data_IF_800696012522
#
_entry.id   IF_800696012522
#
_cell.length_a   1.000
_cell.length_b   1.000
_cell.length_c   1.000
_cell.angle_alpha   90.00
_cell.angle_beta   90.00
_cell.angle_gamma   90.00
#
_symmetry.space_group_name_H-M   'P 1'
#
loop_
_entity.id
_entity.type
_entity.pdbx_description
1 polymer ?
#
# COMPACT_ATOMS: atom_id res chain seq x y z
N UNK A 1 0.08 -4.71 19.09
CA UNK A 1 1.59 -4.92 18.82
C UNK A 1 2.72 -3.65 18.70
N UNK A 2 3.23 -3.25 19.65
CA UNK A 2 4.11 -2.15 19.39
C UNK A 2 5.92 -2.43 19.67
N UNK A 3 6.79 -1.63 19.01
CA UNK A 3 7.75 -1.75 19.13
C UNK A 3 8.88 -1.07 18.82
N UNK A 4 10.37 -0.73 19.37
CA UNK A 4 11.04 0.36 19.82
C UNK A 4 12.40 0.21 19.04
N UNK A 5 12.61 -0.65 18.04
CA UNK A 5 14.03 -0.37 17.57
C UNK A 5 13.88 -1.27 16.13
N UNK A 6 14.81 -1.27 15.25
CA UNK A 6 14.44 -2.13 13.96
C UNK A 6 14.80 -3.41 14.47
N UNK A 7 15.02 -4.12 15.33
CA UNK A 7 15.56 -5.17 15.95
C UNK A 7 14.13 -5.91 16.20
N UNK A 8 13.35 -4.96 17.29
CA UNK A 8 12.31 -5.30 17.32
C UNK A 8 11.12 -5.77 16.68
N UNK A 9 11.28 -5.01 15.42
CA UNK A 9 10.58 -5.03 14.28
C UNK A 9 10.98 -6.55 13.52
N UNK A 10 12.15 -6.90 13.35
CA UNK A 10 11.88 -7.70 12.11
C UNK A 10 11.79 -9.08 13.43
N UNK A 11 12.19 -9.04 14.79
CA UNK A 11 12.31 -10.02 15.43
C UNK A 11 10.15 -10.13 15.64
N UNK A 12 9.33 -9.69 15.24
CA UNK A 12 7.92 -9.07 15.11
C UNK A 12 7.76 -9.81 13.96
N UNK A 13 7.83 -9.61 12.98
CA UNK A 13 7.72 -9.99 11.80
C UNK A 13 8.20 -11.83 11.53
N UNK A 14 9.42 -11.92 11.65
CA UNK A 14 9.85 -13.48 11.91
C UNK A 14 9.06 -14.17 12.50
N UNK A 15 8.32 -13.99 13.63
CA UNK A 15 7.43 -14.46 14.55
C UNK A 15 6.48 -14.55 14.31
N UNK A 16 5.38 -13.62 13.24
CA UNK A 16 4.02 -13.31 12.37
C UNK A 16 4.28 -14.53 11.40
N UNK A 17 5.86 -14.32 10.25
CA UNK A 17 5.69 -15.10 9.67
C UNK A 17 5.84 -17.17 9.71
N UNK A 18 6.37 -17.01 10.69
CA UNK A 18 6.14 -18.61 11.51
C UNK A 18 4.73 -19.26 12.42
N UNK A 19 3.92 -18.22 12.73
CA UNK A 19 2.82 -18.26 13.41
C UNK A 19 1.78 -18.32 11.95
N UNK A 20 1.89 -17.80 10.99
CA UNK A 20 1.25 -17.81 9.71
C UNK A 20 1.47 -18.61 8.85
N UNK A 21 2.16 -19.31 9.13
CA UNK A 21 2.94 -20.65 8.06
C UNK A 21 2.36 -21.83 8.61
N UNK A 22 1.34 -22.27 7.88
CA UNK A 22 0.79 -23.73 8.00
C UNK A 22 0.59 -24.83 6.74
N UNK A 23 0.23 -25.98 6.89
CA UNK A 23 0.00 -26.61 5.89
C UNK A 23 -1.62 -26.72 5.51
N UNK A 24 -2.00 -26.80 4.60
CA UNK A 24 -3.15 -26.74 4.05
C UNK A 24 -3.43 -27.68 2.67
N UNK A 25 -5.00 -28.33 2.78
CA UNK A 25 -5.17 -29.42 2.19
C UNK A 25 -4.97 -28.79 0.50
N UNK A 26 -4.44 -29.19 -0.72
CA UNK A 26 -4.72 -28.92 -2.11
C UNK A 26 -6.06 -28.66 -2.49
N UNK A 27 -6.58 -29.60 -1.95
CA UNK A 27 -7.97 -29.80 -2.40
C UNK A 27 -8.61 -30.63 -1.55
N UNK A 28 -10.13 -29.99 -1.42
CA UNK A 28 -10.98 -30.77 -0.45
C UNK A 28 -10.80 -32.33 -0.70
N UNK A 29 -10.65 -33.29 -1.19
CA UNK A 29 -9.85 -34.60 -1.63
C UNK A 29 -8.00 -34.83 -1.10
N UNK A 30 -7.91 -35.44 0.09
CA UNK A 30 -7.12 -35.57 0.86
C UNK A 30 -5.81 -36.00 -0.49
N UNK A 31 -6.07 -37.00 -1.05
CA UNK A 31 -5.41 -37.93 -2.54
C UNK A 31 -4.03 -36.74 -3.19
N UNK A 32 -4.73 -35.41 -3.18
CA UNK A 32 -4.10 -34.26 -3.61
C UNK A 32 -2.78 -33.88 -2.84
N UNK A 33 -2.54 -34.38 -1.53
CA UNK A 33 -1.70 -33.88 -0.54
C UNK A 33 -2.10 -32.54 0.21
N UNK A 34 -1.06 -31.86 0.51
CA UNK A 34 -1.12 -30.66 1.21
C UNK A 34 -0.04 -29.75 0.53
N UNK A 35 0.14 -28.78 0.69
CA UNK A 35 0.59 -27.46 0.36
C UNK A 35 1.08 -26.46 1.53
N UNK A 36 1.89 -26.48 1.79
CA UNK A 36 2.83 -25.25 2.79
C UNK A 36 2.30 -24.25 2.41
N UNK A 37 1.37 -23.01 3.34
CA UNK A 37 0.89 -21.88 3.42
C UNK A 37 1.87 -20.98 3.70
N UNK A 38 2.61 -20.06 2.87
CA UNK A 38 3.48 -18.79 3.59
C UNK A 38 3.00 -17.59 3.58
N UNK A 39 2.73 -16.48 4.93
CA UNK A 39 2.30 -15.58 4.43
C UNK A 39 3.03 -14.31 3.53
N UNK A 40 2.29 -13.83 2.38
CA UNK A 40 2.84 -12.90 1.88
C UNK A 40 2.53 -11.52 2.00
N UNK A 41 3.32 -11.00 2.96
CA UNK A 41 3.24 -9.54 3.44
C UNK A 41 3.50 -8.17 2.72
N UNK A 42 2.13 -7.89 2.76
CA UNK A 42 3.32 -5.98 2.31
C UNK A 42 2.83 -5.19 3.27
N UNK A 43 3.38 -4.08 3.44
CA UNK A 43 3.36 -2.78 4.29
C UNK A 43 3.55 -1.45 4.01
N UNK A 44 2.40 -0.73 5.20
CA UNK A 44 2.58 1.16 4.90
C UNK A 44 3.67 1.89 6.20
N UNK A 45 3.76 2.04 6.01
CA UNK A 45 3.95 3.12 7.52
C UNK A 45 3.10 4.54 7.12
N UNK A 46 3.15 4.82 8.50
CA UNK A 46 2.00 6.22 8.48
C UNK A 46 2.89 7.08 9.66
N UNK A 47 3.22 7.86 9.35
CA UNK A 47 3.70 8.88 9.90
C UNK A 47 2.93 9.60 11.73
N UNK A 48 1.56 9.18 11.49
CA UNK A 48 0.79 9.44 12.35
C UNK A 48 -0.07 8.38 12.52
N UNK A 49 -0.41 7.87 13.88
CA UNK A 49 -1.32 6.30 13.71
C UNK A 49 -2.70 6.72 13.44
N UNK A 50 -3.21 8.00 13.86
CA UNK A 50 -5.05 8.52 13.32
C UNK A 50 -4.81 8.49 12.02
N UNK A 51 -4.31 8.76 10.90
CA UNK A 51 -4.31 8.03 9.28
C UNK A 51 -5.10 7.36 8.93
N UNK A 52 -5.72 7.32 7.87
CA UNK A 52 -6.43 6.30 7.20
C UNK A 52 -6.34 5.19 6.58
N UNK A 53 -6.31 4.34 6.14
CA UNK A 53 -6.23 3.65 5.25
C UNK A 53 -6.93 3.83 3.81
N UNK A 54 -6.63 4.85 3.21
CA UNK A 54 -7.17 5.87 2.37
C UNK A 54 -6.74 6.27 1.57
N UNK A 55 -7.26 6.17 0.09
CA UNK A 55 -6.10 7.27 -1.08
C UNK A 55 -6.32 8.26 -1.15
N UNK A 56 -5.53 9.26 -1.58
CA UNK A 56 -5.23 10.60 -1.88
C UNK A 56 -6.42 11.09 -2.27
N UNK A 57 -7.26 10.97 -3.23
CA UNK A 57 -8.47 11.66 -4.33
C UNK A 57 -9.62 11.57 -3.43
N UNK A 58 -9.89 10.21 -2.48
CA UNK A 58 -10.86 10.18 -1.52
C UNK A 58 -10.95 11.34 -0.20
N UNK A 59 -9.40 11.18 -0.12
CA UNK A 59 -9.10 12.83 0.95
C UNK A 59 -9.58 14.06 0.46
N UNK A 60 -9.67 14.27 -0.98
CA UNK A 60 -9.35 15.67 -1.30
C UNK A 60 -10.92 16.17 -1.14
N UNK A 61 -10.31 17.95 -0.04
CA UNK A 61 -11.45 18.47 0.17
C UNK A 61 -11.55 19.70 -0.87
N UNK A 62 -13.22 20.14 -0.86
CA UNK A 62 -13.63 21.49 -1.71
C UNK A 62 -12.41 22.35 -1.02
N UNK A 63 -11.83 23.20 -1.87
CA UNK A 63 -11.20 24.40 -1.58
C UNK A 63 -11.97 25.42 -1.45
N UNK A 64 -13.29 25.66 -1.45
CA UNK A 64 -14.01 26.28 -1.23
C UNK A 64 -15.28 26.07 0.17
N UNK A 65 -15.37 25.25 0.28
CA UNK A 65 -16.69 24.78 1.60
C UNK A 65 -15.65 23.68 2.43
N UNK A 66 -14.35 23.75 2.51
CA UNK A 66 -13.45 22.29 3.16
C UNK A 66 -14.29 21.34 3.65
N UNK A 67 -15.31 20.71 2.97
CA UNK A 67 -16.45 19.52 2.90
C UNK A 67 -15.27 18.62 1.86
N UNK A 68 -15.44 17.23 2.40
CA UNK A 68 -15.16 16.33 1.57
C UNK A 68 -15.89 16.24 -0.42
N UNK A 69 -15.35 16.12 -1.42
CA UNK A 69 -15.76 15.85 -2.25
C UNK A 69 -16.37 15.22 -2.70
N UNK A 70 -17.78 14.79 -3.21
CA UNK A 70 -19.06 13.79 -3.43
C UNK A 70 -18.95 13.10 -4.59
N UNK A 71 -18.51 13.64 -5.84
CA UNK A 71 -18.22 13.87 -7.22
C UNK A 71 -17.05 13.31 -7.38
N UNK A 72 -16.50 12.31 -6.86
CA UNK A 72 -14.83 11.86 -6.98
C UNK A 72 -14.71 11.48 -8.13
N UNK A 73 -15.56 10.78 -9.26
CA UNK A 73 -15.31 10.24 -10.43
C UNK A 73 -15.23 11.24 -11.56
N UNK A 74 -15.82 12.36 -11.14
CA UNK A 74 -15.67 13.34 -12.27
C UNK A 74 -14.33 14.16 -12.09
N UNK A 75 -14.46 14.22 -10.53
CA UNK A 75 -12.78 14.73 -9.98
C UNK A 75 -12.19 14.39 -10.76
N UNK A 76 -11.87 12.66 -10.18
CA UNK A 76 -10.60 12.06 -10.42
C UNK A 76 -10.42 12.02 -11.73
N UNK A 77 -11.33 11.89 -12.90
CA UNK A 77 -11.00 11.77 -14.47
C UNK A 77 -10.21 13.41 -14.88
N UNK A 78 -11.20 14.57 -14.51
CA UNK A 78 -10.39 15.96 -14.10
C UNK A 78 -8.80 15.84 -13.82
N UNK A 79 -8.42 15.25 -13.00
CA UNK A 79 -7.19 15.20 -12.18
C UNK A 79 -6.18 14.47 -13.34
N UNK A 80 -6.47 13.83 -13.11
CA UNK A 80 -6.03 12.82 -14.49
C UNK A 80 -5.93 13.47 -16.12
N UNK A 81 -6.53 13.64 -16.25
CA UNK A 81 -6.52 13.97 -17.65
C UNK A 81 -5.81 15.65 -17.67
N UNK A 82 -6.14 16.83 -16.60
CA UNK A 82 -5.17 17.60 -16.38
C UNK A 82 -3.83 17.37 -16.16
N UNK A 83 -3.79 16.44 -15.36
CA UNK A 83 -2.16 16.06 -15.63
C UNK A 83 -1.92 15.39 -17.03
N UNK A 84 -2.32 14.34 -18.01
CA UNK A 84 -1.42 13.99 -18.95
C UNK A 84 -1.43 14.92 -19.85
N UNK A 85 -2.23 15.79 -19.30
CA UNK A 85 -2.12 17.32 -20.40
C UNK A 85 -1.00 17.80 -20.56
N UNK A 86 -0.42 18.26 -19.24
CA UNK A 86 0.39 18.86 -18.75
C UNK A 86 2.20 17.51 -18.85
N UNK A 87 1.76 16.48 -18.38
CA UNK A 87 2.96 15.76 -18.58
C UNK A 87 3.34 14.73 -19.54
N UNK A 88 2.66 14.65 -20.69
CA UNK A 88 2.64 13.74 -22.13
C UNK A 88 3.85 14.59 -22.88
N UNK A 89 4.31 15.57 -22.77
CA UNK A 89 5.86 16.12 -22.99
C UNK A 89 6.71 15.64 -22.36
N UNK A 90 6.48 15.38 -21.31
CA UNK A 90 8.28 14.73 -20.43
C UNK A 90 8.08 12.91 -20.52
N UNK A 91 6.96 12.47 -20.50
CA UNK A 91 6.25 11.17 -20.24
C UNK A 91 6.69 10.79 -21.68
N UNK A 92 7.69 9.48 -22.42
CA UNK A 92 7.46 8.60 -23.75
C UNK A 92 6.99 7.43 -23.30
N UNK A 93 6.32 6.43 -24.39
CA UNK A 93 5.72 5.48 -24.73
C UNK A 93 5.25 5.03 -23.78
N UNK A 94 4.27 6.03 -23.52
CA UNK A 94 2.87 5.43 -22.82
C UNK A 94 1.66 5.91 -23.49
N UNK A 95 0.58 5.24 -24.04
CA UNK A 95 -0.69 5.26 -24.56
C UNK A 95 -1.05 6.30 -23.86
N UNK A 96 -1.87 7.29 -24.48
CA UNK A 96 -3.01 8.13 -23.84
C UNK A 96 -3.84 6.75 -23.27
N UNK A 97 -4.26 6.21 -23.63
CA UNK A 97 -5.67 5.16 -23.53
C UNK A 97 -5.02 4.15 -22.29
N UNK A 98 -3.76 4.01 -22.17
CA UNK A 98 -3.22 3.63 -20.57
C UNK A 98 -3.42 4.36 -19.45
N UNK A 99 -4.69 4.28 -18.93
CA UNK A 99 -4.94 4.98 -17.72
C UNK A 99 -4.57 4.48 -16.70
N UNK A 100 -4.29 3.02 -16.69
CA UNK A 100 -3.56 2.74 -14.86
C UNK A 100 -2.06 2.87 -15.10
N UNK A 101 -1.53 2.97 -16.09
CA UNK A 101 -0.03 3.32 -16.17
C UNK A 101 0.02 5.25 -15.90
N UNK A 102 -0.77 6.11 -16.81
CA UNK A 102 -1.10 7.33 -16.26
C UNK A 102 -1.44 7.67 -14.58
N UNK A 103 -2.05 6.60 -14.18
CA UNK A 103 -2.62 7.02 -12.66
C UNK A 103 -1.24 6.51 -11.80
N UNK A 104 -0.47 5.57 -12.20
CA UNK A 104 0.75 4.98 -11.44
C UNK A 104 1.95 6.31 -11.50
N UNK A 105 2.03 7.06 -12.92
CA UNK A 105 3.29 8.08 -12.59
C UNK A 105 2.02 9.29 -11.81
N UNK A 106 1.18 9.41 -12.14
CA UNK A 106 0.77 10.69 -11.72
C UNK A 106 0.22 10.32 -9.96
N UNK A 107 -0.14 9.37 -9.32
CA UNK A 107 0.78 8.81 -8.30
C UNK A 107 2.05 9.59 -7.72
N UNK A 108 3.23 8.90 -8.34
CA UNK A 108 4.38 9.00 -8.24
C UNK A 108 4.94 10.35 -8.48
N UNK A 109 4.33 11.29 -9.13
CA UNK A 109 4.56 12.55 -8.69
C UNK A 109 3.74 13.75 -8.03
N UNK A 110 3.01 13.13 -7.01
CA UNK A 110 2.28 13.84 -6.01
C UNK A 110 0.45 14.46 -6.30
N UNK A 111 0.34 13.42 -7.40
CA UNK A 111 -1.08 13.79 -7.93
C UNK A 111 -1.90 12.85 -7.16
N UNK A 112 -3.34 13.75 -6.73
CA UNK A 112 -3.76 12.65 -5.98
C UNK A 112 -4.98 11.53 -7.18
N UNK A 113 -4.82 10.28 -6.71
CA UNK A 113 -5.43 8.86 -7.40
C UNK A 113 -6.08 8.18 -6.53
N UNK A 114 -6.71 7.38 -6.93
CA UNK A 114 -7.53 6.26 -6.17
C UNK A 114 -6.32 4.93 -5.77
N UNK A 115 -5.10 4.96 -6.26
CA UNK A 115 -3.66 4.06 -5.45
C UNK A 115 -3.79 4.36 -4.13
N UNK A 116 -3.21 3.40 -3.22
CA UNK A 116 -2.57 3.69 -1.99
C UNK A 116 -1.11 3.27 -2.07
N UNK A 117 -0.33 3.38 -1.78
CA UNK A 117 1.12 2.90 -1.66
C UNK A 117 1.34 2.08 -0.85
N UNK A 118 1.93 0.96 -0.79
CA UNK A 118 2.43 -0.45 -0.03
C UNK A 118 3.49 -0.52 -0.43
N UNK A 119 4.42 -1.68 0.13
CA UNK A 119 5.70 -1.48 -0.20
C UNK A 119 5.90 -3.15 0.07
N UNK A 120 6.60 -4.13 -0.43
CA UNK A 120 7.17 -5.40 -0.38
C UNK A 120 8.52 -5.15 0.61
N UNK A 121 8.75 -4.38 1.10
CA UNK A 121 10.04 -3.94 1.84
C UNK A 121 9.79 -3.27 3.24
N UNK A 122 9.89 -4.62 4.37
CA UNK A 122 9.33 -3.77 5.35
C UNK A 122 10.00 -2.49 5.98
N UNK A 123 11.41 -2.48 5.82
CA UNK A 123 11.99 -1.45 6.44
C UNK A 123 12.24 -0.02 5.89
N UNK A 124 11.92 -0.44 4.30
CA UNK A 124 11.05 1.01 4.06
C UNK A 124 9.43 1.25 4.62
N UNK A 125 8.97 0.29 4.81
CA UNK A 125 7.67 0.90 5.44
C UNK A 125 7.33 1.69 6.66
N UNK A 126 9.11 1.10 7.53
CA UNK A 126 9.25 1.22 8.68
C UNK A 126 10.04 2.74 8.75
N UNK A 127 10.53 3.59 7.84
CA UNK A 127 11.23 4.10 6.99
C UNK A 127 9.98 5.48 7.35
N UNK A 128 9.07 5.01 6.40
CA UNK A 128 8.59 6.46 6.06
C UNK A 128 7.50 6.46 7.37
N UNK A 129 6.94 5.70 7.94
CA UNK A 129 6.40 5.75 9.55
C UNK A 129 7.31 6.39 10.31
N UNK A 130 8.58 6.76 10.07
CA UNK A 130 9.30 7.70 11.01
C UNK A 130 9.69 8.16 10.85
N UNK A 131 10.16 8.71 9.28
CA UNK A 131 10.49 10.17 8.89
C UNK A 131 9.69 11.30 9.09
N UNK A 132 8.30 11.17 9.33
CA UNK A 132 7.63 12.14 8.86
C UNK A 132 6.51 12.53 10.74
N UNK A 133 6.22 13.18 11.00
CA UNK A 133 5.60 13.90 12.41
C UNK A 133 6.32 13.25 13.47
N UNK A 134 7.50 14.05 13.76
CA UNK A 134 8.63 12.88 14.68
C UNK A 134 7.93 13.13 16.03
N UNK A 135 6.70 14.42 16.32
CA UNK A 135 6.35 13.90 17.76
C UNK A 135 5.10 13.33 18.15
N UNK A 136 4.84 12.32 16.64
CA UNK A 136 3.21 11.76 16.65
C UNK A 136 3.37 10.38 16.95
N UNK A 137 3.04 9.80 17.56
CA UNK A 137 3.14 8.59 17.81
C UNK A 137 2.89 7.68 16.13
N UNK A 138 3.34 6.90 15.75
CA UNK A 138 3.44 6.50 14.23
C UNK A 138 2.95 4.76 14.02
N UNK A 139 2.57 4.26 12.73
CA UNK A 139 2.57 2.47 12.68
C UNK A 139 2.72 2.01 11.41
N UNK A 140 3.10 0.96 11.26
CA UNK A 140 3.49 0.29 10.33
C UNK A 140 1.90 -0.78 10.29
N UNK A 141 1.39 -0.40 8.85
CA UNK A 141 0.08 -1.18 8.55
C UNK A 141 1.24 -2.76 7.86
N UNK A 142 0.50 -4.05 8.46
CA UNK A 142 0.74 -5.19 7.58
C UNK A 142 -0.24 -6.13 6.89
N UNK A 143 -0.33 -6.60 5.56
CA UNK A 143 -1.70 -7.34 5.25
C UNK A 143 -0.90 -8.54 4.41
N UNK A 144 -1.55 -9.56 4.75
CA UNK A 144 -0.79 -10.53 4.19
C UNK A 144 -2.00 -10.94 2.70
N UNK A 145 -1.17 -10.75 1.50
CA UNK A 145 -1.58 -10.32 0.19
C UNK A 145 -2.63 -11.60 -0.61
N UNK A 146 -2.09 -13.01 0.30
CA UNK A 146 -2.76 -14.42 0.44
C UNK A 146 -3.92 -14.49 0.96
N UNK A 147 -3.86 -14.29 2.14
CA UNK A 147 -5.23 -14.22 3.18
C UNK A 147 -6.05 -13.05 3.14
N UNK A 148 -5.89 -12.17 2.48
CA UNK A 148 -6.44 -10.84 1.69
C UNK A 148 -7.19 -11.12 0.98
N UNK A 149 -6.67 -11.84 -0.19
CA UNK A 149 -7.52 -12.21 -1.68
C UNK A 149 -8.79 -13.25 -1.48
N UNK A 150 -7.85 -13.88 -0.14
CA UNK A 150 -8.67 -15.38 -0.21
C UNK A 150 -10.01 -15.36 0.70
N UNK A 151 -9.76 -14.44 1.41
CA UNK A 151 -10.98 -13.78 2.60
C UNK A 151 -11.91 -12.68 2.04
N UNK A 152 -11.91 -12.12 0.93
CA UNK A 152 -12.30 -10.82 0.21
C UNK A 152 -12.72 -11.05 -1.06
N UNK A 153 -11.90 -11.41 -1.49
CA UNK A 153 -12.13 -11.98 -3.26
C UNK A 153 -12.66 -13.23 -3.42
N UNK A 154 -12.33 -14.09 -2.46
CA UNK A 154 -12.94 -15.52 -2.46
C UNK A 154 -11.72 -15.90 -3.73
N UNK A 155 -10.46 -15.40 -3.97
CA UNK A 155 -9.51 -16.27 -5.36
C UNK A 155 -9.02 -17.28 -4.83
N UNK A 156 -8.55 -18.02 -5.19
CA UNK A 156 -7.82 -19.21 -5.06
C UNK A 156 -6.03 -18.77 -5.42
N UNK A 157 -4.90 -18.80 -4.69
CA UNK A 157 -3.91 -18.54 -4.73
C UNK A 157 -3.24 -19.04 -6.52
N UNK A 158 -3.85 -20.01 -7.48
CA UNK A 158 -3.27 -19.86 -8.35
C UNK A 158 -3.49 -18.69 -9.81
N UNK A 159 -4.25 -18.42 -9.34
CA UNK A 159 -5.22 -16.96 -10.54
C UNK A 159 -4.53 -16.05 -10.21
N UNK A 160 -3.70 -15.31 -9.19
CA UNK A 160 -3.25 -13.89 -8.79
C UNK A 160 -2.66 -13.23 -9.46
N UNK A 161 -1.48 -14.00 -10.46
CA UNK A 161 -0.46 -13.19 -11.61
C UNK A 161 -0.59 -13.07 -12.38
N UNK A 162 -1.87 -13.92 -13.32
CA UNK A 162 -1.97 -13.86 -14.47
C UNK A 162 -2.69 -13.10 -15.04
N UNK A 163 -4.04 -12.30 -13.83
CA UNK A 163 -5.16 -11.46 -14.27
C UNK A 163 -5.06 -10.33 -14.32
N UNK A 164 -3.95 -9.60 -13.67
CA UNK A 164 -3.82 -8.53 -12.76
C UNK A 164 -4.41 -7.03 -13.24
N UNK A 165 -3.41 -6.85 -14.48
CA UNK A 165 -2.56 -5.96 -15.26
C UNK A 165 -4.22 -5.69 -16.45
N UNK A 166 -4.24 -6.65 -16.99
CA UNK A 166 -5.53 -6.01 -17.95
C UNK A 166 -7.08 -5.87 -17.67
N UNK A 167 -7.29 -7.05 -16.70
CA UNK A 167 -8.46 -6.83 -15.98
C UNK A 167 -8.47 -5.75 -15.00
N UNK A 168 -7.54 -5.13 -14.52
CA UNK A 168 -7.46 -3.98 -13.64
C UNK A 168 -7.64 -2.54 -14.72
N UNK A 169 -6.82 -2.75 -15.43
CA UNK A 169 -7.31 -1.64 -16.80
C UNK A 169 -8.76 -1.18 -17.72
N UNK A 170 -9.87 -2.49 -17.17
CA UNK A 170 -10.71 -3.08 -18.23
C UNK A 170 -11.79 -2.49 -16.76
N UNK A 171 -11.41 -2.91 -15.55
CA UNK A 171 -12.13 -1.92 -14.42
C UNK A 171 -11.82 -0.41 -14.14
N UNK A 172 -10.61 0.10 -14.45
CA UNK A 172 -10.71 1.20 -14.38
C UNK A 172 -11.08 2.13 -15.31
N UNK A 173 -11.15 1.64 -16.81
CA UNK A 173 -11.65 2.12 -18.01
C UNK A 173 -13.19 2.07 -17.67
N UNK A 174 -13.80 1.12 -17.34
CA UNK A 174 -15.60 1.11 -17.07
C UNK A 174 -15.85 2.33 -15.79
N UNK A 175 -14.69 2.28 -14.82
CA UNK A 175 -14.86 3.16 -13.84
C UNK A 175 -14.94 4.47 -13.84
N UNK A 176 -14.01 4.79 -14.74
CA UNK A 176 -13.30 6.26 -14.61
C UNK A 176 -13.77 6.78 -16.06
N UNK A 177 -13.91 6.27 -16.77
CA UNK A 177 -14.20 6.81 -18.34
C UNK A 177 -15.85 6.08 -18.79
N UNK A 178 -16.04 5.13 -18.72
CA UNK A 178 -17.51 5.16 -19.07
C UNK A 178 -18.55 5.62 -17.90
N UNK A 179 -18.30 5.56 -17.29
CA UNK A 179 -19.28 6.02 -16.19
C UNK A 179 -20.48 5.64 -15.47
N UNK A 180 -20.45 4.37 -15.91
CA UNK A 180 -21.43 3.27 -16.16
C UNK A 180 -21.47 2.56 -14.52
N UNK A 181 -21.89 3.42 -13.30
CA UNK A 181 -22.38 2.75 -12.65
C UNK A 181 -22.81 1.41 -11.99
N UNK A 182 -23.61 0.95 -13.03
CA UNK A 182 -24.09 -0.26 -12.88
C UNK A 182 -23.49 -1.34 -13.30
N UNK A 183 -22.42 -1.60 -14.34
CA UNK A 183 -21.00 -2.49 -14.63
C UNK A 183 -20.64 -2.62 -13.06
N UNK A 184 -20.72 -2.31 -12.52
CA UNK A 184 -19.60 -2.71 -11.05
C UNK A 184 -19.85 -3.45 -10.24
N UNK A 185 -21.33 -3.94 -9.95
CA UNK A 185 -21.57 -4.58 -8.65
C UNK A 185 -21.15 -5.80 -8.66
N UNK A 186 -20.34 -6.47 -9.78
CA UNK A 186 -20.34 -8.00 -9.72
C UNK A 186 -19.05 -8.95 -9.64
N UNK A 187 -18.00 -7.88 -10.54
CA UNK A 187 -16.59 -8.59 -10.59
C UNK A 187 -15.58 -8.03 -10.12
N UNK A 188 -15.61 -6.27 -9.35
CA UNK A 188 -14.62 -6.19 -8.67
C UNK A 188 -14.97 -6.27 -6.97
N UNK A 189 -15.83 -6.49 -6.69
CA UNK A 189 -16.15 -6.60 -5.35
C UNK A 189 -15.53 -5.60 -4.55
N UNK A 190 -16.54 -4.96 -3.53
CA UNK A 190 -16.46 -4.08 -2.51
C UNK A 190 -15.43 -3.12 -1.64
N UNK A 191 -14.07 -4.06 -1.94
CA UNK A 191 -12.47 -4.38 -1.23
C UNK A 191 -11.92 -3.91 -2.80
N UNK A 192 -10.80 -3.09 -1.86
CA UNK A 192 -9.54 -2.48 -2.96
C UNK A 192 -8.84 -3.70 -3.69
N UNK A 193 -8.18 -3.51 -4.69
CA UNK A 193 -7.38 -4.50 -5.40
C UNK A 193 -5.94 -4.22 -5.26
N UNK A 194 -5.45 -5.40 -4.76
CA UNK A 194 -3.77 -5.41 -4.42
C UNK A 194 -3.07 -5.93 -5.39
N UNK A 195 -2.48 -4.99 -6.32
CA UNK A 195 -1.19 -5.22 -7.31
C UNK A 195 0.12 -4.96 -7.51
N UNK A 196 0.75 -5.34 -8.31
CA UNK A 196 2.30 -4.96 -8.70
C UNK A 196 2.42 -4.19 -9.91
N UNK A 197 2.77 -2.95 -9.64
CA UNK A 197 3.23 -1.80 -10.91
C UNK A 197 4.44 -2.38 -11.58
N UNK A 198 4.04 -1.57 -12.82
CA UNK A 198 5.16 -1.99 -13.96
C UNK A 198 6.15 -0.85 -13.03
N UNK A 199 7.54 -1.32 -12.67
CA UNK A 199 8.66 -0.63 -12.26
C UNK A 199 8.87 0.57 -13.85
N UNK A 200 8.71 1.48 -13.69
CA UNK A 200 8.70 2.57 -14.87
C UNK A 200 10.00 3.40 -14.62
N UNK A 201 9.62 3.76 -12.94
CA UNK A 201 11.04 5.06 -12.50
C UNK A 201 11.48 4.15 -11.28
N UNK A 202 12.68 4.55 -10.86
CA UNK A 202 13.90 3.89 -9.99
C UNK A 202 13.37 3.72 -9.04
N UNK A 203 12.89 5.10 -8.60
CA UNK A 203 12.41 4.94 -7.23
C UNK A 203 11.14 3.93 -7.05
N UNK A 204 10.37 3.85 -7.59
CA UNK A 204 9.16 2.94 -7.54
C UNK A 204 9.83 1.28 -7.13
N UNK A 205 11.22 0.73 -7.60
CA UNK A 205 11.80 -0.54 -8.02
C UNK A 205 12.60 -0.41 -6.22
N UNK A 206 13.17 0.80 -6.28
CA UNK A 206 14.45 1.18 -4.68
C UNK A 206 13.04 0.66 -3.49
N UNK A 207 11.72 1.26 -3.74
CA UNK A 207 10.50 1.68 -2.39
C UNK A 207 10.32 -0.36 -2.45
N UNK A 208 10.45 -1.47 -3.85
CA UNK A 208 9.74 -2.20 -4.12
C UNK A 208 8.09 -1.88 -3.69
N UNK A 209 7.96 -1.31 -4.96
CA UNK A 209 6.27 -0.45 -4.46
C UNK A 209 4.77 -1.61 -5.32
N UNK A 210 3.95 -1.94 -4.22
CA UNK A 210 2.64 -2.18 -4.37
C UNK A 210 1.71 -1.21 -4.54
N UNK A 211 0.49 -1.49 -5.54
CA UNK A 211 -0.33 -0.72 -5.00
C UNK A 211 -1.90 -1.16 -4.52
N UNK A 212 -2.55 -0.49 -4.04
CA UNK A 212 -3.72 -0.96 -3.32
C UNK A 212 -5.25 -0.24 -4.36
N UNK A 213 -6.01 -0.28 -5.32
CA UNK A 213 -6.48 0.11 -5.90
C UNK A 213 -8.09 0.33 -5.77
N UNK A 214 -8.56 1.36 -4.76
CA UNK A 214 -9.80 1.37 -4.34
C UNK A 214 -10.68 1.34 -5.43
N UNK A 215 -11.77 0.80 -5.37
CA UNK A 215 -12.77 0.42 -6.54
C UNK A 215 -13.97 1.52 -6.15
N UNK A 216 -15.20 0.95 -6.08
CA UNK A 216 -16.34 1.69 -5.79
C UNK A 216 -16.74 2.52 -4.45
N UNK A 217 -16.21 1.24 -3.50
CA UNK A 217 -15.97 1.75 -2.08
C UNK A 217 -15.49 3.16 -1.76
N UNK A 218 -15.95 3.85 -1.28
CA UNK A 218 -15.34 4.42 -0.75
C UNK A 218 -14.53 5.24 0.58
N UNK A 219 -15.15 4.18 1.26
CA UNK A 219 -14.77 4.05 3.07
C UNK A 219 -13.37 3.58 2.83
N UNK A 220 -12.83 4.17 4.40
CA UNK A 220 -11.01 3.57 4.43
C UNK A 220 -10.86 1.75 4.71
N UNK A 221 -10.13 1.47 3.82
CA UNK A 221 -9.82 -0.05 4.25
C UNK A 221 -10.40 -0.59 5.87
N UNK A 222 -9.87 -0.21 6.60
CA UNK A 222 -10.07 -0.47 8.07
C UNK A 222 -11.72 0.10 8.29
N UNK A 223 -12.23 0.64 7.78
CA UNK A 223 -13.58 0.32 8.00
C UNK A 223 -15.03 -0.52 7.16
N UNK A 224 -14.42 -0.87 6.38
CA UNK A 224 -14.93 -2.08 5.59
C UNK A 224 -14.21 -3.06 6.01
N UNK A 225 -13.81 -3.42 7.05
CA UNK A 225 -13.52 -4.87 7.52
C UNK A 225 -13.85 -5.12 8.61
N UNK A 226 -14.15 -7.04 8.69
CA UNK A 226 -14.66 -6.84 10.04
C UNK A 226 -13.39 -7.29 11.15
N UNK A 227 -13.79 -7.31 12.74
CA UNK A 227 -13.17 -7.75 13.72
C UNK A 227 -11.60 -9.18 13.58
N UNK A 228 -12.77 -9.84 13.15
CA UNK A 228 -11.62 -11.08 12.40
C UNK A 228 -10.66 -11.06 11.34
N UNK A 229 -10.90 -10.44 10.53
CA UNK A 229 -9.58 -9.68 9.71
C UNK A 229 -8.62 -9.78 10.17
N UNK A 230 -8.65 -8.89 11.37
CA UNK A 230 -7.14 -8.33 12.01
C UNK A 230 -6.36 -9.29 13.10
N UNK A 231 -5.26 -9.27 12.55
CA UNK A 231 -3.95 -10.33 13.21
C UNK A 231 -4.17 -10.04 14.53
N UNK A 232 -4.91 -11.29 15.37
CA UNK A 232 -4.42 -10.80 16.81
C UNK A 232 -3.47 -11.07 17.70
N UNK A 233 -2.99 -10.32 18.90
CA UNK A 233 -1.57 -10.87 19.41
C UNK A 233 -1.95 -12.23 20.53
N UNK A 234 -3.07 -12.44 20.57
CA UNK A 234 -2.83 -13.34 21.27
C UNK A 234 -3.89 -15.34 20.76
N UNK A 235 -3.66 -14.97 19.66
CA UNK A 235 -4.11 -16.58 18.74
C UNK A 235 -2.88 -17.02 18.50
N UNK A 236 -1.94 -17.50 19.83
CA UNK A 236 -0.79 -18.50 19.43
C UNK A 236 -1.62 -19.73 19.28
N UNK A 237 -2.86 -20.03 19.66
CA UNK A 237 -3.23 -21.10 19.22
C UNK A 237 -4.64 -21.62 18.29
N UNK A 238 -5.25 -20.41 18.05
CA UNK A 238 -5.82 -20.35 16.13
C UNK A 238 -4.93 -19.87 15.33
N UNK A 239 -4.89 -21.04 14.36
CA UNK A 239 -3.96 -20.33 13.06
C UNK A 239 -4.62 -19.58 12.41
N UNK A 240 -4.24 -18.57 12.68
CA UNK A 240 -5.09 -17.51 11.94
C UNK A 240 -5.80 -17.28 10.65
N UNK A 241 -6.52 -16.30 11.50
CA UNK A 241 -7.82 -16.38 10.29
C UNK A 241 -7.38 -14.79 10.18
N UNK A 242 -6.76 -14.01 10.66
CA UNK A 242 -6.56 -12.65 10.33
C UNK A 242 -5.54 -12.34 8.78
N UNK A 243 -5.60 -11.42 8.80
CA UNK A 243 -4.94 -11.39 7.48
C UNK A 243 -4.11 -9.45 7.49
N UNK A 244 -4.78 -8.74 8.17
CA UNK A 244 -4.24 -7.31 8.24
C UNK A 244 -3.68 -7.01 10.13
N UNK A 245 -2.76 -6.72 10.19
CA UNK A 245 -2.14 -6.26 11.21
C UNK A 245 -1.42 -4.32 11.45
N UNK A 246 -1.43 -3.54 12.91
CA UNK A 246 -1.19 -2.78 12.76
C UNK A 246 -0.06 -3.05 13.89
N UNK A 247 1.35 -2.14 13.83
CA UNK A 247 2.71 -2.32 14.37
C UNK A 247 2.68 -0.65 14.95
N UNK A 248 2.69 -0.44 16.20
CA UNK A 248 2.76 1.20 16.57
C UNK A 248 3.79 0.99 17.15
N UNK A 249 4.35 2.45 16.85
CA UNK A 249 5.82 2.72 17.19
C UNK A 249 5.22 4.39 17.78
N UNK A 250 5.91 4.42 18.87
CA UNK A 250 5.47 5.54 19.98
C UNK A 250 7.07 6.84 19.63
N UNK A 251 6.64 8.05 19.27
CA UNK A 251 7.25 9.17 18.61
C UNK A 251 8.44 9.18 19.41
N UNK A 252 8.72 8.70 20.76
CA UNK A 252 10.33 8.67 21.39
C UNK A 252 11.01 7.92 21.00
N UNK A 253 10.76 6.80 20.08
CA UNK A 253 11.37 5.90 19.36
C UNK A 253 11.74 6.12 17.51
N UNK A 254 10.80 6.88 17.28
CA UNK A 254 11.33 6.90 15.90
C UNK A 254 12.22 7.65 15.71
N UNK A 255 13.55 8.47 16.11
CA UNK A 255 14.44 8.79 15.95
C UNK A 255 15.94 8.12 16.12
N UNK A 256 15.72 7.17 17.00
CA UNK A 256 16.28 6.37 17.07
C UNK A 256 16.44 4.78 16.10
N UNK A 257 15.16 4.84 15.60
CA UNK A 257 14.91 3.68 14.48
C UNK A 257 15.43 4.21 13.18
N UNK A 258 14.94 5.91 12.65
CA UNK A 258 15.75 5.93 11.76
C UNK A 258 17.65 5.90 11.97
N UNK A 259 17.73 6.11 12.82
CA UNK A 259 19.48 6.26 12.90
C UNK A 259 20.22 4.35 12.56
N UNK A 260 19.07 3.95 13.26
CA UNK A 260 19.43 1.94 13.10
C UNK A 260 19.12 1.43 11.76
N UNK A 261 18.15 2.24 10.45
CA UNK A 261 17.77 1.98 9.85
C UNK A 261 18.50 2.60 8.56
N UNK A 262 19.34 3.29 8.59
CA UNK A 262 20.49 4.40 8.15
C UNK A 262 21.79 3.04 8.11
N UNK A 263 22.25 2.92 9.15
CA UNK A 263 22.81 1.71 9.21
C UNK A 263 22.65 0.50 8.80
N UNK A 264 21.25 0.28 8.23
CA UNK A 264 20.75 -0.86 7.41
C UNK A 264 20.98 -0.43 5.68
N UNK A 265 21.27 0.98 5.80
CA UNK A 265 21.38 1.22 4.32
C UNK A 265 20.18 1.67 3.78
N UNK A 266 19.05 2.06 4.84
CA UNK A 266 17.84 2.57 4.12
C UNK A 266 17.69 4.29 4.96
N UNK A 267 18.14 5.09 4.17
CA UNK A 267 18.08 6.77 4.20
C UNK A 267 17.35 6.92 3.10
N UNK A 268 16.94 8.24 3.25
CA UNK A 268 16.75 9.61 2.05
C UNK A 268 17.50 8.86 1.01
N UNK A 269 18.30 9.06 0.97
CA UNK A 269 18.86 8.63 -0.53
C UNK A 269 18.41 7.40 -1.09
N UNK A 270 18.67 6.60 -0.59
CA UNK A 270 18.41 5.13 -0.89
C UNK A 270 16.26 4.95 -1.43
N UNK A 271 15.56 5.67 -0.43
CA UNK A 271 13.99 5.71 -0.84
C UNK A 271 13.69 7.61 -2.08
N UNK A 272 14.65 7.53 -2.05
CA UNK A 272 14.34 9.14 -3.28
C UNK A 272 15.76 9.09 -3.97
N UNK A 273 16.27 8.46 -5.30
CA UNK A 273 16.87 8.05 -6.07
C UNK A 273 16.99 9.38 -6.60
N UNK A 274 18.21 9.66 -6.88
CA UNK A 274 18.06 11.00 -7.63
C UNK A 274 18.65 11.98 -6.83
N UNK A 275 18.72 12.98 -7.72
CA UNK A 275 19.42 14.47 -7.54
C UNK A 275 18.86 15.03 -6.56
N UNK A 276 17.49 15.35 -6.21
CA UNK A 276 16.62 15.81 -4.77
C UNK A 276 16.67 14.87 -3.88
N UNK A 277 17.14 13.97 -3.77
CA UNK A 277 17.44 12.93 -2.57
C UNK A 277 18.54 12.80 -2.38
N UNK A 278 19.37 13.09 -3.17
CA UNK A 278 21.03 12.96 -2.62
C UNK A 278 21.17 14.54 -2.26
N UNK A 279 20.03 15.79 -2.52
CA UNK A 279 20.49 17.18 -2.10
C UNK A 279 20.20 17.22 -0.60
N UNK A 280 18.70 16.49 -0.24
CA UNK A 280 18.31 16.03 1.15
C UNK A 280 19.33 15.59 2.24
N UNK A 281 19.87 14.55 1.81
CA UNK A 281 20.14 13.60 2.57
C UNK A 281 22.02 14.30 2.62
N UNK A 282 22.55 14.88 1.99
CA UNK A 282 23.76 16.01 2.15
C UNK A 282 23.26 17.12 3.10
N UNK A 283 21.80 17.93 2.86
CA UNK A 283 21.41 18.51 3.98
C UNK A 283 21.01 17.36 5.39
N UNK A 284 20.50 16.88 5.55
CA UNK A 284 20.27 16.06 6.67
C UNK A 284 22.18 15.82 7.40
N UNK A 285 22.50 15.65 6.41
CA UNK A 285 23.49 14.93 7.08
C UNK A 285 25.11 16.27 7.73
N UNK A 286 24.88 17.02 6.81
CA UNK A 286 25.39 18.37 7.45
C UNK A 286 24.66 19.47 8.30
N UNK A 287 23.07 18.96 8.51
CA UNK A 287 22.44 20.04 9.22
C UNK A 287 23.12 19.66 11.20
N UNK A 288 23.65 20.87 11.37
CA UNK A 288 23.73 21.32 13.08
C UNK A 288 22.45 21.57 13.29
N UNK A 289 22.44 20.13 14.79
CA UNK A 289 20.93 20.68 15.51
C UNK A 289 21.71 22.16 16.48
N UNK A 290 21.44 23.22 15.83
CA UNK A 290 21.52 24.47 16.97
C UNK A 290 20.47 24.36 17.93
#
# INVERSE_FOLDING_TARGET
MEIHSVQDYITLLEKLKELYTYDEPIAANPIFGKRTYIPDFIYRGHGRKDYKLLPGVLRTKNLLTGELVTEYSQMEYNILNDFISEACRFIQNVSDEDTLSWMEIAQHFGTPTRLLDFTENPLVALYFACCEAKQEDACVWIIDKVGYFKELHYIKTAVLEMESRARIQDILYTQIIARDANVMSNDCGDYPWIYKPHYREERMNMQASIFMLWGYDRRALTAMLKPDNYIKDKDVDNKGCGFIGCIDIPAKYKGIILKQLALCGISEKYIYPGIDGAGKYVKEKYSYHG
#
